data_IF_634113712249
#
_entry.id   IF_634113712249
#
_cell.length_a   1.000
_cell.length_b   1.000
_cell.length_c   1.000
_cell.angle_alpha   90.00
_cell.angle_beta   90.00
_cell.angle_gamma   90.00
#
_symmetry.space_group_name_H-M   'P 1'
#
loop_
_entity.id
_entity.type
_entity.pdbx_description
1 polymer ?
#
# COMPACT_ATOMS: atom_id res chain seq x y z
N UNK A 1 3.56 19.00 -6.30
CA UNK A 1 2.96 17.38 -6.34
C UNK A 1 3.44 16.58 -6.62
N UNK A 2 4.04 15.52 -5.39
CA UNK A 2 4.75 14.37 -5.74
C UNK A 2 4.18 13.13 -6.18
N UNK A 3 4.24 11.98 -6.41
CA UNK A 3 3.67 11.11 -7.29
C UNK A 3 4.51 9.95 -6.40
N UNK A 4 4.00 8.56 -5.49
CA UNK A 4 3.78 7.83 -5.10
C UNK A 4 2.96 6.52 -5.15
N UNK A 5 4.20 5.18 -4.94
CA UNK A 5 3.62 4.05 -4.73
C UNK A 5 3.78 3.41 -3.24
N UNK A 6 2.44 3.00 -2.65
CA UNK A 6 2.79 2.13 -1.19
C UNK A 6 2.29 1.00 -1.29
N UNK A 7 2.80 -0.15 -0.51
CA UNK A 7 2.43 -1.36 -0.35
C UNK A 7 1.77 -2.13 0.09
N UNK A 8 0.67 -2.57 0.14
CA UNK A 8 0.04 -2.82 1.45
C UNK A 8 0.25 -4.89 1.26
N UNK A 9 -0.70 -5.72 2.69
CA UNK A 9 -0.52 -6.91 2.64
C UNK A 9 -1.92 -7.04 2.38
N UNK A 10 -3.12 -8.04 2.02
CA UNK A 10 -3.92 -8.18 1.80
C UNK A 10 -4.72 -8.16 3.45
N UNK A 11 -5.85 -7.57 3.36
CA UNK A 11 -6.47 -8.02 4.96
C UNK A 11 -6.57 -8.75 5.53
N UNK A 12 -6.47 -9.16 6.62
CA UNK A 12 -6.72 -10.15 8.09
C UNK A 12 -8.48 -10.51 7.56
N UNK A 13 -8.91 -11.74 7.89
CA UNK A 13 -10.21 -12.03 7.73
C UNK A 13 -10.99 -11.09 8.87
N UNK A 14 -10.50 -11.02 10.42
CA UNK A 14 -10.95 -10.34 11.44
C UNK A 14 -10.95 -8.72 11.00
N UNK A 15 -10.11 -8.23 9.76
CA UNK A 15 -10.69 -6.61 9.89
C UNK A 15 -11.47 -6.34 9.11
N UNK A 16 -12.57 -5.33 9.21
CA UNK A 16 -13.88 -4.99 8.53
C UNK A 16 -13.74 -4.66 7.81
N UNK A 17 -14.31 -4.74 6.57
CA UNK A 17 -14.95 -4.58 5.30
C UNK A 17 -14.43 -2.70 4.92
N UNK A 18 -14.23 -1.96 5.74
CA UNK A 18 -13.27 -0.70 5.76
C UNK A 18 -12.50 -0.90 5.95
N UNK A 19 -11.57 -0.78 4.78
CA UNK A 19 -9.68 -1.42 4.75
C UNK A 19 -9.29 -0.40 5.15
N UNK A 20 -8.48 0.19 6.36
CA UNK A 20 -7.62 1.39 6.61
C UNK A 20 -7.07 1.91 5.78
N UNK A 21 -6.38 1.34 4.34
CA UNK A 21 -5.78 1.89 3.50
C UNK A 21 -6.77 2.16 2.67
N UNK A 22 -8.17 2.75 2.81
CA UNK A 22 -9.13 3.85 2.44
C UNK A 22 -8.69 5.63 2.69
N UNK A 23 -8.24 5.26 3.96
CA UNK A 23 -8.55 6.59 4.87
C UNK A 23 -6.31 7.00 5.11
N UNK A 24 -5.83 5.69 4.82
CA UNK A 24 -4.27 6.02 5.45
C UNK A 24 -3.79 5.33 4.61
N UNK A 25 -2.39 5.80 4.49
CA UNK A 25 -1.33 4.56 4.35
C UNK A 25 -0.03 4.75 5.53
N UNK A 26 0.46 3.13 5.07
CA UNK A 26 0.81 3.00 6.33
C UNK A 26 2.65 2.31 6.14
N UNK A 27 3.64 3.01 6.72
CA UNK A 27 4.90 3.13 6.69
C UNK A 27 5.46 2.18 7.01
N UNK A 28 6.47 0.80 7.04
CA UNK A 28 7.22 0.57 8.20
C UNK A 28 8.66 1.43 8.48
N UNK A 29 8.87 0.66 9.68
CA UNK A 29 10.60 1.05 10.11
C UNK A 29 11.37 1.31 8.58
N UNK A 30 12.00 2.30 8.64
CA UNK A 30 12.63 2.01 7.51
C UNK A 30 12.48 3.14 6.29
N UNK A 31 11.26 3.32 6.45
CA UNK A 31 11.18 4.04 4.59
C UNK A 31 10.63 5.91 5.42
N UNK A 32 10.64 6.01 6.94
CA UNK A 32 10.06 7.13 7.61
C UNK A 32 11.00 9.00 6.83
N UNK A 33 12.60 8.10 6.27
CA UNK A 33 13.12 9.39 5.60
C UNK A 33 12.69 9.36 4.74
N UNK A 34 12.33 8.67 3.45
CA UNK A 34 11.77 9.00 2.13
C UNK A 34 10.18 9.75 2.28
N UNK A 35 9.28 8.63 3.93
CA UNK A 35 7.81 8.75 3.61
C UNK A 35 7.90 10.99 4.15
N UNK A 36 9.11 11.47 4.68
CA UNK A 36 8.74 12.80 5.46
C UNK A 36 9.13 13.61 4.29
N UNK A 37 9.24 13.16 3.12
CA UNK A 37 8.51 14.24 1.50
C UNK A 37 7.50 13.74 1.05
N UNK A 38 6.52 13.27 1.64
CA UNK A 38 4.91 13.08 1.55
C UNK A 38 4.44 13.92 2.04
N UNK A 39 3.53 14.87 1.35
CA UNK A 39 2.82 16.22 1.55
C UNK A 39 1.34 16.09 1.36
N UNK A 40 0.82 16.81 1.66
CA UNK A 40 -0.81 17.16 1.36
C UNK A 40 -0.71 17.64 -0.23
N UNK A 41 -1.83 16.86 -1.28
CA UNK A 41 -1.90 16.91 -2.25
C UNK A 41 -1.48 16.32 -2.69
N UNK A 42 -0.48 15.45 -2.95
CA UNK A 42 0.42 14.18 -2.92
C UNK A 42 -0.55 13.15 -3.75
N UNK A 43 -0.18 12.61 -4.36
CA UNK A 43 -0.94 11.50 -4.91
C UNK A 43 -0.12 10.16 -4.39
N UNK A 44 -0.70 8.94 -4.02
CA UNK A 44 -0.38 7.63 -4.24
C UNK A 44 -0.86 6.25 -4.19
N UNK A 45 -0.49 5.75 -5.45
CA UNK A 45 -1.20 4.76 -5.63
C UNK A 45 -1.12 3.33 -4.81
N UNK A 46 -1.82 2.82 -4.54
CA UNK A 46 -1.76 1.66 -3.45
C UNK A 46 -1.91 0.19 -4.11
N UNK A 47 -0.67 -0.21 -3.67
CA UNK A 47 -0.48 -2.29 -4.13
C UNK A 47 -0.57 -2.68 -3.45
N UNK A 48 -1.51 -3.80 -3.35
CA UNK A 48 -1.46 -5.25 -2.55
C UNK A 48 -1.30 -6.57 -3.26
N UNK A 49 -0.01 -6.98 -2.35
CA UNK A 49 0.76 -7.91 -2.58
C UNK A 49 -0.11 -9.24 -2.69
N UNK A 50 0.18 -10.49 -3.23
CA UNK A 50 -0.75 -11.69 -3.53
C UNK A 50 -1.10 -12.00 -2.12
N UNK A 51 -0.19 -12.37 -1.70
CA UNK A 51 0.00 -12.79 -0.33
C UNK A 51 0.50 -12.02 0.95
N UNK A 52 0.47 -12.49 2.72
CA UNK A 52 1.31 -12.14 3.32
C UNK A 52 1.29 -13.09 4.19
N UNK A 53 2.15 -13.35 5.69
CA UNK A 53 2.21 -14.18 6.60
C UNK A 53 0.88 -14.03 7.41
N UNK A 54 0.22 -15.14 8.00
CA UNK A 54 -0.88 -15.17 9.01
C UNK A 54 -0.49 -14.00 10.18
N UNK A 55 -1.41 -13.53 10.51
CA UNK A 55 -1.39 -12.76 11.85
C UNK A 55 -1.86 -13.63 13.04
N UNK A 56 -1.24 -13.56 14.37
CA UNK A 56 -1.18 -14.30 15.35
C UNK A 56 -1.73 -13.29 16.12
N UNK A 57 -3.22 -13.62 17.18
CA UNK A 57 -3.72 -13.17 17.64
C UNK A 57 -4.53 -13.90 18.78
N UNK A 58 -3.27 -13.55 20.64
CA UNK A 58 -3.47 -14.73 21.07
C UNK A 58 -2.67 -15.79 20.84
N UNK A 59 -2.98 -16.72 21.10
CA UNK A 59 -2.79 -17.93 20.60
C UNK A 59 -3.26 -18.61 19.10
N UNK A 60 -4.05 -18.02 18.68
CA UNK A 60 -5.11 -18.00 17.14
C UNK A 60 -4.11 -17.50 16.27
N UNK A 61 -3.64 -18.56 14.94
CA UNK A 61 -3.67 -17.43 13.73
C UNK A 61 -5.26 -17.13 13.24
N UNK A 62 -4.43 -15.90 12.35
CA UNK A 62 -5.61 -15.36 12.02
C UNK A 62 -5.43 -15.39 10.26
N UNK A 63 -6.13 -15.78 8.95
CA UNK A 63 -5.81 -15.86 7.88
C UNK A 63 -6.16 -14.29 7.51
N UNK A 64 -5.21 -14.22 6.42
CA UNK A 64 -5.69 -13.31 5.13
C UNK A 64 -6.54 -13.35 3.67
N UNK A 65 -7.27 -12.29 3.68
CA UNK A 65 -7.60 -12.45 2.53
C UNK A 65 -6.84 -12.97 1.17
N UNK A 66 -7.44 -13.47 0.17
CA UNK A 66 -6.42 -13.45 -1.08
C UNK A 66 -6.30 -12.15 -1.41
N UNK A 67 -4.97 -11.69 -1.63
CA UNK A 67 -4.29 -10.87 -2.01
C UNK A 67 -4.58 -10.67 -4.06
N UNK A 68 -4.87 -9.09 -4.76
CA UNK A 68 -5.48 -8.74 -6.10
C UNK A 68 -3.50 -9.07 -6.73
N UNK A 69 -2.64 -8.88 -6.34
CA UNK A 69 -1.59 -8.40 -6.76
C UNK A 69 -1.21 -7.55 -7.51
N UNK A 70 -1.72 -6.54 -7.33
CA UNK A 70 -2.28 -4.91 -8.12
C UNK A 70 -2.39 -3.83 -7.60
N UNK A 71 -2.12 -2.96 -8.50
CA UNK A 71 -2.72 -1.85 -7.22
C UNK A 71 -4.05 -1.94 -7.81
N UNK A 72 -4.57 -1.14 -6.46
CA UNK A 72 -6.25 -1.70 -6.23
C UNK A 72 -6.74 0.01 -5.84
N UNK A 73 -5.89 0.91 -5.88
CA UNK A 73 -6.41 2.33 -5.61
C UNK A 73 -5.69 3.49 -5.43
N UNK A 74 -6.41 4.39 -5.90
CA UNK A 74 -5.57 6.08 -6.21
C UNK A 74 -6.02 6.96 -5.12
N UNK A 75 -5.30 7.53 -4.10
CA UNK A 75 -5.50 8.40 -2.92
C UNK A 75 -4.69 9.71 -2.79
N UNK A 76 -5.74 10.96 -2.49
CA UNK A 76 -4.81 11.99 -2.32
C UNK A 76 -4.27 11.84 -0.88
N UNK A 77 -3.14 12.50 -0.86
CA UNK A 77 -2.54 13.02 0.64
C UNK A 77 -3.53 13.91 0.91
N UNK A 78 -3.75 13.57 2.38
CA UNK A 78 -4.57 15.23 3.62
C UNK A 78 -3.57 15.50 4.48
N UNK A 79 -2.95 14.89 5.02
CA UNK A 79 -2.05 15.31 5.63
C UNK A 79 -0.71 14.35 5.98
N UNK A 80 0.42 15.17 6.08
CA UNK A 80 1.81 14.65 5.42
C UNK A 80 1.88 13.41 6.69
N UNK A 81 2.78 12.70 6.80
CA UNK A 81 3.26 11.57 7.31
C UNK A 81 3.56 11.46 8.81
N UNK A 82 2.69 11.50 9.72
CA UNK A 82 3.21 11.37 11.28
C UNK A 82 3.70 10.22 11.93
N UNK A 83 4.31 10.20 12.77
CA UNK A 83 4.61 9.02 13.62
C UNK A 83 3.24 8.41 15.09
N UNK A 84 2.95 7.31 15.16
CA UNK A 84 2.04 7.05 16.33
C UNK A 84 2.21 5.74 16.53
N UNK A 85 2.20 5.87 17.79
CA UNK A 85 2.90 4.59 18.58
C UNK A 85 1.90 3.33 18.55
N UNK A 86 1.67 2.28 18.20
CA UNK A 86 0.47 0.94 17.85
C UNK A 86 1.48 0.08 18.59
N UNK A 87 0.51 -1.16 18.84
CA UNK A 87 0.62 -2.73 18.86
C UNK A 87 1.26 -2.89 17.69
N UNK A 88 2.46 -3.79 17.96
CA UNK A 88 3.04 -4.65 16.81
C UNK A 88 2.07 -5.47 16.02
N UNK A 89 1.98 -5.72 14.98
CA UNK A 89 1.44 -7.08 14.55
C UNK A 89 2.35 -8.30 14.84
N UNK A 90 1.92 -9.28 15.17
CA UNK A 90 2.66 -10.60 15.51
C UNK A 90 2.37 -11.16 14.12
N UNK A 91 3.39 -11.67 13.68
CA UNK A 91 3.04 -12.92 12.58
C UNK A 91 3.30 -14.12 13.16
N UNK A 92 3.13 -15.26 12.02
CA UNK A 92 2.94 -16.83 12.51
C UNK A 92 4.26 -17.28 13.18
N UNK A 93 5.46 -16.76 12.62
CA UNK A 93 6.62 -17.12 12.44
C UNK A 93 7.15 -16.30 14.05
N UNK A 94 6.01 -15.59 14.43
CA UNK A 94 6.69 -15.05 15.90
C UNK A 94 7.56 -13.60 15.72
N UNK A 95 7.65 -13.47 14.46
CA UNK A 95 8.33 -12.20 14.01
C UNK A 95 7.08 -10.58 14.18
N UNK A 96 7.86 -9.52 14.43
CA UNK A 96 6.64 -8.35 14.49
C UNK A 96 6.99 -7.38 13.95
N UNK A 97 5.84 -6.62 13.49
CA UNK A 97 5.71 -5.71 12.31
C UNK A 97 5.13 -4.50 12.78
N UNK A 98 5.62 -3.09 12.87
CA UNK A 98 5.20 -1.96 13.45
C UNK A 98 4.84 -1.43 12.53
N UNK A 99 3.60 -0.72 12.32
CA UNK A 99 3.07 0.06 11.23
C UNK A 99 2.89 1.55 12.15
N UNK A 100 4.06 2.51 12.08
CA UNK A 100 4.06 3.18 13.65
C UNK A 100 3.84 4.99 13.05
N UNK A 101 3.90 4.85 11.12
CA UNK A 101 4.45 6.00 10.46
C UNK A 101 3.21 6.01 9.36
N UNK A 102 2.19 6.85 9.51
CA UNK A 102 0.99 7.06 8.58
C UNK A 102 0.97 8.19 8.31
N UNK A 103 0.14 8.29 6.78
CA UNK A 103 -0.67 9.64 6.53
C UNK A 103 -2.05 9.52 5.84
N UNK A 104 -2.30 10.24 6.15
CA UNK A 104 -4.28 10.49 6.46
C UNK A 104 -4.40 10.97 4.75
N UNK A 105 -5.26 9.61 4.01
CA UNK A 105 -5.23 9.98 2.74
C UNK A 105 -7.24 10.01 2.05
N UNK A 106 -7.06 10.05 1.39
CA UNK A 106 -8.86 10.15 0.56
C UNK A 106 -8.97 9.55 -0.60
N UNK A 107 -9.23 8.54 -0.52
CA UNK A 107 -9.11 7.61 -2.13
C UNK A 107 -10.21 8.06 -2.95
N UNK A 108 -9.56 8.20 -3.70
CA UNK A 108 -10.15 8.78 -5.44
C UNK A 108 -10.73 7.70 -6.36
N UNK A 109 -9.82 6.93 -6.67
CA UNK A 109 -10.51 5.95 -7.37
C UNK A 109 -10.32 4.41 -6.86
N UNK A 110 -10.85 3.40 -7.07
CA UNK A 110 -10.50 1.75 -6.71
C UNK A 110 -10.76 0.81 -8.23
N UNK A 111 -9.83 0.52 -8.54
CA UNK A 111 -9.40 0.04 -10.01
C UNK A 111 -8.19 -1.49 -9.72
N UNK A 112 -8.38 -2.25 -10.70
CA UNK A 112 -7.42 -2.91 -10.42
C UNK A 112 -6.33 -3.13 -11.60
N UNK A 113 -5.09 -2.48 -11.36
CA UNK A 113 -4.15 -2.94 -12.36
C UNK A 113 -3.41 -3.95 -12.16
N UNK A 114 -3.01 -4.98 -12.89
CA UNK A 114 -2.05 -5.91 -12.35
C UNK A 114 -0.78 -5.86 -12.51
N UNK A 115 -0.08 -6.48 -11.46
CA UNK A 115 1.62 -6.31 -11.85
C UNK A 115 2.30 -6.02 -12.60
N UNK A 116 1.98 -7.73 -14.07
CA UNK A 116 2.46 -7.43 -15.16
C UNK A 116 2.25 -6.03 -15.95
N UNK A 117 0.90 -5.53 -15.65
CA UNK A 117 0.68 -4.58 -17.06
C UNK A 117 1.44 -3.20 -15.86
N UNK A 118 1.99 -3.36 -14.56
CA UNK A 118 2.46 -2.26 -13.79
C UNK A 118 4.27 -2.29 -14.59
N UNK A 119 4.81 -3.80 -14.74
CA UNK A 119 6.09 -3.49 -14.93
C UNK A 119 6.31 -3.46 -16.34
N UNK A 120 5.08 -3.58 -17.07
CA UNK A 120 5.36 -3.38 -18.53
C UNK A 120 5.52 -1.34 -18.99
N UNK A 121 4.49 -1.02 -17.77
CA UNK A 121 4.16 0.48 -17.83
C UNK A 121 5.80 0.92 -17.57
N UNK A 122 6.34 0.37 -16.32
CA UNK A 122 7.59 0.93 -15.58
C UNK A 122 8.60 0.65 -16.24
N UNK A 123 8.66 -0.01 -17.31
CA UNK A 123 9.57 -0.68 -18.49
C UNK A 123 10.98 -1.04 -17.52
N UNK A 124 10.55 -2.26 -16.21
CA UNK A 124 11.43 -2.93 -15.19
C UNK A 124 10.21 -3.94 -14.80
N UNK A 125 10.93 -5.23 -16.09
CA UNK A 125 10.43 -6.54 -16.36
C UNK A 125 10.61 -7.92 -14.38
N UNK A 126 11.88 -7.38 -13.74
CA UNK A 126 12.22 -7.35 -12.41
C UNK A 126 11.55 -6.86 -11.32
N UNK A 127 10.99 -5.78 -11.49
CA UNK A 127 10.04 -4.95 -10.49
C UNK A 127 8.73 -5.89 -9.71
N UNK A 128 9.24 -6.08 -8.18
CA UNK A 128 8.50 -6.43 -7.65
C UNK A 128 8.31 -5.29 -6.29
N UNK A 129 7.10 -5.57 -6.24
CA UNK A 129 6.09 -4.90 -5.04
C UNK A 129 5.84 -5.78 -3.42
N UNK A 130 6.70 -6.09 -3.00
CA UNK A 130 7.38 -6.89 -2.07
C UNK A 130 7.27 -6.84 -0.82
N UNK A 131 7.97 -5.39 -0.68
CA UNK A 131 8.06 -4.74 0.65
C UNK A 131 7.07 -4.09 1.29
N UNK A 132 6.23 -4.68 1.95
CA UNK A 132 5.04 -4.19 2.80
C UNK A 132 5.26 -2.59 3.64
N UNK A 133 4.61 -1.85 3.35
CA UNK A 133 4.91 -0.51 4.35
C UNK A 133 5.97 0.21 3.23
N UNK A 134 6.37 -0.60 2.32
CA UNK A 134 7.81 0.21 1.43
C UNK A 134 7.05 1.34 0.59
N UNK A 135 7.61 2.38 0.20
CA UNK A 135 7.43 3.20 -0.59
C UNK A 135 8.31 3.64 -1.85
N UNK A 136 7.95 3.93 -2.47
CA UNK A 136 8.49 4.35 -4.33
C UNK A 136 7.77 6.10 -4.89
N UNK A 137 8.52 6.63 -5.14
CA UNK A 137 8.76 7.71 -5.58
C UNK A 137 8.43 7.98 -7.06
N UNK A 138 7.25 8.15 -7.42
CA UNK A 138 6.77 7.83 -9.26
C UNK A 138 7.25 9.55 -10.03
N UNK A 139 8.15 9.68 -10.78
CA UNK A 139 8.09 10.28 -12.13
C UNK A 139 7.19 11.13 -13.02
N UNK A 140 6.22 12.19 -12.89
CA UNK A 140 5.53 12.66 -13.55
C UNK A 140 4.89 11.73 -14.83
N UNK A 141 6.24 11.71 -15.40
CA UNK A 141 5.57 10.36 -16.57
C UNK A 141 5.41 9.27 -16.12
N UNK A 142 5.65 8.47 -15.47
CA UNK A 142 5.44 7.06 -14.89
C UNK A 142 3.77 7.20 -14.24
N UNK A 143 3.68 8.44 -13.52
CA UNK A 143 1.87 8.55 -12.86
C UNK A 143 1.39 8.48 -13.91
N UNK A 144 1.71 8.89 -15.05
CA UNK A 144 0.22 9.85 -15.94
C UNK A 144 0.03 8.15 -16.60
N UNK A 145 1.44 7.38 -16.91
CA UNK A 145 1.07 6.34 -17.51
C UNK A 145 0.47 5.28 -16.96
N UNK A 146 0.73 4.88 -15.58
CA UNK A 146 0.06 4.00 -14.71
C UNK A 146 -1.71 4.97 -14.55
N UNK A 147 -1.81 5.98 -14.32
CA UNK A 147 -2.93 6.25 -14.54
C UNK A 147 -4.29 6.12 -15.37
N UNK A 148 -3.59 6.49 -16.88
CA UNK A 148 -4.28 5.88 -18.02
C UNK A 148 -4.66 4.83 -17.97
N UNK A 149 -3.83 3.73 -17.58
CA UNK A 149 -4.71 2.34 -17.60
C UNK A 149 -5.07 2.05 -16.56
N UNK A 150 -4.56 2.31 -14.99
CA UNK A 150 -5.41 2.10 -13.96
C UNK A 150 -6.92 2.72 -14.24
N UNK A 151 -7.31 3.99 -14.61
CA UNK A 151 -8.49 4.47 -15.22
C UNK A 151 -9.34 3.74 -15.79
N UNK A 152 -8.62 2.50 -16.80
CA UNK A 152 -9.19 1.77 -17.65
C UNK A 152 -9.74 0.33 -16.98
N UNK A 153 -9.09 -0.16 -15.75
CA UNK A 153 -9.09 -1.36 -14.72
C UNK A 153 -10.49 -1.73 -15.23
N UNK A 154 -10.60 -2.82 -14.18
CA UNK A 154 -11.86 -3.09 -13.40
C UNK A 154 -12.13 -3.05 -12.40
N UNK A 155 -13.19 -2.44 -12.01
CA UNK A 155 -14.13 -2.28 -11.03
C UNK A 155 -13.86 -3.46 -9.84
N UNK A 156 -13.87 -2.93 -8.68
CA UNK A 156 -14.21 -4.02 -7.89
C UNK A 156 -15.49 -4.27 -6.86
#
# INVERSE_FOLDING_TARGET
>A
MNYWLTVHWPLRLDERKNAAWRNWIFLAEGWQKLGKRIQAGDRVFIYETESAPQARVGTRLVRRRPGRKSIIALATVIAPLRYKRVSPEILEDGRERRWNYRAHTRTNQEHRLPLTELRNILHKPGFSARVPGGLMKLSGKQFSRILRRFSQGELF
#
